data_IF_631276094009
#
_entry.id   IF_631276094009
#
_cell.length_a   1.000
_cell.length_b   1.000
_cell.length_c   1.000
_cell.angle_alpha   90.00
_cell.angle_beta   90.00
_cell.angle_gamma   90.00
#
_symmetry.space_group_name_H-M   'P 1'
#
loop_
_entity.id
_entity.type
_entity.pdbx_description
1 polymer ?
#
# COMPACT_ATOMS: atom_id res chain seq x y z
N UNK A 1 2.48 -11.29 27.96
CA UNK A 1 2.88 -10.77 27.07
C UNK A 1 4.28 -11.23 26.85
N UNK A 2 4.99 -12.17 26.92
CA UNK A 2 5.63 -13.22 25.77
C UNK A 2 5.12 -14.11 24.75
N UNK A 3 4.02 -14.57 24.96
CA UNK A 3 3.56 -14.92 24.20
C UNK A 3 2.39 -14.61 22.76
N UNK A 4 2.37 -13.24 22.94
CA UNK A 4 2.02 -12.57 21.97
C UNK A 4 3.30 -11.93 21.18
N UNK A 5 3.79 -11.57 21.47
CA UNK A 5 5.74 -11.69 20.77
C UNK A 5 5.77 -12.51 19.95
N UNK A 6 6.09 -14.07 21.00
CA UNK A 6 5.93 -15.21 19.81
C UNK A 6 5.31 -15.59 18.84
N UNK A 7 3.46 -15.38 18.70
CA UNK A 7 3.06 -15.01 17.50
C UNK A 7 2.95 -14.47 16.31
N UNK A 8 3.83 -12.97 17.21
CA UNK A 8 4.16 -11.64 16.08
C UNK A 8 5.57 -12.26 15.31
N UNK A 9 6.37 -13.11 15.58
CA UNK A 9 7.93 -13.10 15.39
C UNK A 9 7.51 -14.41 14.83
N UNK A 10 6.39 -15.09 14.70
CA UNK A 10 6.52 -16.49 13.33
C UNK A 10 5.24 -16.09 12.31
N UNK A 11 4.54 -14.56 12.24
CA UNK A 11 4.11 -13.93 11.21
C UNK A 11 5.05 -12.85 10.74
N UNK A 12 6.11 -12.68 11.12
CA UNK A 12 7.12 -11.84 10.37
C UNK A 12 8.48 -12.69 10.26
N UNK A 13 8.50 -13.25 9.34
CA UNK A 13 9.63 -14.04 8.99
C UNK A 13 10.34 -13.57 7.75
N UNK A 14 11.65 -13.26 7.91
CA UNK A 14 12.81 -12.91 6.90
C UNK A 14 12.27 -13.66 5.89
N UNK A 15 12.56 -14.70 5.35
CA UNK A 15 12.05 -15.35 4.54
C UNK A 15 10.90 -15.04 3.45
N UNK A 16 9.82 -15.04 4.28
CA UNK A 16 8.54 -14.35 3.70
C UNK A 16 9.04 -12.69 3.01
N UNK A 17 9.24 -12.13 3.39
CA UNK A 17 9.61 -10.82 3.59
C UNK A 17 10.59 -10.84 2.60
N UNK A 18 12.02 -11.72 1.70
CA UNK A 18 12.71 -11.64 0.68
C UNK A 18 11.83 -12.06 -0.37
N UNK A 19 10.73 -13.00 -0.26
CA UNK A 19 9.89 -13.91 -1.32
C UNK A 19 9.12 -12.33 -1.89
N UNK A 20 8.44 -11.66 -1.10
CA UNK A 20 7.68 -10.52 -1.23
C UNK A 20 8.23 -9.51 -2.02
N UNK A 21 10.00 -9.33 -1.47
CA UNK A 21 10.41 -8.02 -2.14
C UNK A 21 10.90 -9.13 -3.50
N UNK A 22 11.11 -10.03 -3.52
CA UNK A 22 11.26 -10.96 -5.12
C UNK A 22 9.70 -10.22 -5.74
N UNK A 23 8.91 -10.65 -5.39
CA UNK A 23 7.79 -10.12 -6.26
C UNK A 23 7.51 -8.80 -6.37
N UNK A 24 7.87 -8.23 -5.57
CA UNK A 24 7.67 -6.85 -5.37
C UNK A 24 8.20 -5.61 -6.81
N UNK A 25 10.03 -6.55 -6.74
CA UNK A 25 10.95 -5.61 -7.72
C UNK A 25 10.40 -6.12 -9.60
N UNK A 26 9.44 -6.87 -9.22
CA UNK A 26 9.35 -7.44 -10.95
C UNK A 26 8.19 -5.91 -11.70
N UNK A 27 7.40 -5.71 -10.36
CA UNK A 27 6.93 -4.48 -11.03
C UNK A 27 7.20 -2.83 -10.27
N UNK A 28 7.64 -2.83 -9.58
CA UNK A 28 8.20 -1.24 -9.27
C UNK A 28 9.70 -1.22 -8.93
N UNK A 29 10.71 -0.33 -9.07
CA UNK A 29 11.88 -0.22 -9.00
C UNK A 29 12.08 0.33 -7.23
N UNK A 30 13.37 -0.27 -6.98
CA UNK A 30 13.47 -0.38 -5.02
C UNK A 30 14.07 1.40 -5.11
N UNK A 31 13.09 1.89 -4.07
CA UNK A 31 13.49 3.48 -3.52
C UNK A 31 14.28 3.60 -2.81
N UNK A 32 15.66 4.78 -2.72
CA UNK A 32 16.84 4.82 -2.18
C UNK A 32 16.39 4.63 -0.76
N UNK A 33 17.53 4.83 -0.42
CA UNK A 33 17.80 4.56 1.44
C UNK A 33 19.30 5.39 1.24
N UNK A 34 18.81 6.73 1.87
CA UNK A 34 19.80 7.77 2.38
C UNK A 34 20.12 8.03 3.32
N UNK A 35 21.27 8.44 3.62
CA UNK A 35 21.52 9.34 4.50
C UNK A 35 21.57 10.59 4.67
N UNK A 36 20.95 11.26 5.74
CA UNK A 36 20.92 12.56 5.82
C UNK A 36 21.61 13.15 7.23
N UNK A 37 23.07 13.81 6.92
CA UNK A 37 23.99 13.98 8.07
C UNK A 37 23.62 15.29 8.36
N UNK A 38 22.81 15.93 8.14
CA UNK A 38 21.91 17.27 8.99
C UNK A 38 20.78 17.04 9.68
N UNK A 39 19.87 16.07 9.23
CA UNK A 39 18.95 15.65 10.25
C UNK A 39 19.56 14.77 11.40
N UNK A 40 20.55 13.68 11.06
CA UNK A 40 21.18 13.01 12.42
C UNK A 40 22.08 14.30 12.90
N UNK A 41 22.35 15.05 12.90
CA UNK A 41 23.18 16.02 13.65
C UNK A 41 21.84 16.40 14.76
N UNK A 42 20.89 16.89 14.33
CA UNK A 42 19.69 17.48 14.85
C UNK A 42 19.11 16.65 15.81
N UNK A 43 18.69 14.79 15.52
CA UNK A 43 17.87 14.64 16.74
C UNK A 43 19.19 13.64 17.19
N UNK A 44 20.63 13.85 17.26
CA UNK A 44 21.88 13.19 17.78
C UNK A 44 22.45 11.81 17.58
N UNK A 45 21.40 10.96 16.26
CA UNK A 45 22.09 9.85 15.95
C UNK A 45 22.05 9.75 14.52
N UNK A 46 22.86 8.51 13.70
CA UNK A 46 22.52 8.28 12.51
C UNK A 46 20.89 8.48 11.62
N UNK A 47 20.59 8.91 11.13
CA UNK A 47 19.15 9.00 9.89
C UNK A 47 19.59 8.46 9.05
N UNK A 48 18.98 7.36 8.86
CA UNK A 48 18.72 7.20 7.10
C UNK A 48 17.19 7.13 6.62
N UNK A 49 16.66 7.86 5.86
CA UNK A 49 15.18 7.85 5.14
C UNK A 49 15.23 7.02 3.68
N UNK A 50 13.76 6.18 4.06
CA UNK A 50 13.86 4.99 3.06
C UNK A 50 12.70 6.04 2.12
N UNK A 51 13.29 6.42 1.32
CA UNK A 51 11.82 7.42 -0.22
C UNK A 51 10.97 6.65 -0.86
N UNK A 52 9.78 6.05 0.42
CA UNK A 52 8.87 5.94 -0.30
C UNK A 52 7.69 6.38 -1.19
N UNK A 53 7.92 7.85 -0.61
CA UNK A 53 7.54 8.73 -1.63
C UNK A 53 7.69 8.73 -2.85
N UNK A 54 8.71 8.27 -3.64
CA UNK A 54 8.92 8.18 -4.97
C UNK A 54 8.35 6.61 -5.83
N UNK A 55 7.53 6.16 -4.57
CA UNK A 55 6.92 5.36 -5.76
C UNK A 55 5.89 5.83 -6.46
N UNK A 56 5.77 4.83 -7.27
CA UNK A 56 4.07 5.13 -8.48
C UNK A 56 2.68 5.85 -7.47
N UNK A 57 2.23 5.35 -6.22
CA UNK A 57 1.46 6.12 -5.61
C UNK A 57 1.77 6.77 -4.93
N UNK A 58 3.16 7.22 -3.95
CA UNK A 58 3.62 8.14 -3.67
C UNK A 58 3.86 7.89 -2.09
N UNK A 59 3.40 6.30 -1.90
CA UNK A 59 3.93 5.83 -0.62
C UNK A 59 4.14 4.26 -0.75
N UNK A 60 4.33 4.00 0.52
CA UNK A 60 4.77 1.64 0.91
C UNK A 60 4.13 0.88 0.77
N UNK A 61 2.42 1.47 0.54
CA UNK A 61 1.12 0.86 0.83
C UNK A 61 1.49 -0.07 -0.64
N UNK A 62 1.93 0.42 -2.08
CA UNK A 62 1.91 -0.23 -3.60
C UNK A 62 2.28 -1.86 -3.08
N UNK A 63 3.58 -1.74 -1.84
CA UNK A 63 4.36 -3.30 -1.82
C UNK A 63 3.47 -4.03 -1.36
N UNK A 64 2.57 -3.63 -0.34
CA UNK A 64 1.51 -4.55 -0.20
C UNK A 64 0.27 -4.87 -0.88
N UNK A 65 0.38 -3.95 -1.91
CA UNK A 65 -0.90 -4.12 -2.99
C UNK A 65 -0.44 -5.17 -3.83
N UNK A 66 0.75 -5.19 -4.43
CA UNK A 66 1.47 -5.38 -5.38
C UNK A 66 1.43 -7.07 -5.18
N UNK A 67 2.16 -7.69 -3.62
CA UNK A 67 2.25 -8.31 -3.00
C UNK A 67 0.92 -9.18 -2.92
N UNK A 68 0.04 -8.91 -2.59
CA UNK A 68 -1.63 -9.25 -2.68
C UNK A 68 -1.83 -9.92 -4.09
N UNK A 69 -2.30 -9.04 -4.81
CA UNK A 69 -2.68 -8.97 -6.31
C UNK A 69 -1.70 -10.32 -7.06
N UNK A 70 -0.64 -10.45 -6.28
CA UNK A 70 0.34 -11.18 -7.12
C UNK A 70 0.13 -13.08 -6.81
N UNK A 71 -0.14 -13.18 -5.63
CA UNK A 71 -0.92 -14.60 -4.53
C UNK A 71 -2.16 -14.71 -4.55
N UNK A 72 -2.90 -13.83 -5.49
CA UNK A 72 -4.25 -14.39 -5.37
C UNK A 72 -4.34 -15.36 -6.48
N UNK A 73 -5.57 -15.90 -6.23
CA UNK A 73 -5.83 -16.97 -7.93
C UNK A 73 -6.92 -16.30 -8.43
N UNK A 74 -7.11 -16.65 -10.33
CA UNK A 74 -7.45 -16.47 -10.71
C UNK A 74 -9.30 -16.45 -9.97
N UNK A 75 -9.93 -17.41 -9.72
CA UNK A 75 -11.05 -17.21 -8.84
C UNK A 75 -11.57 -16.17 -8.42
N UNK A 76 -10.48 -16.07 -6.91
CA UNK A 76 -10.51 -14.94 -6.51
C UNK A 76 -10.56 -13.57 -6.57
N UNK A 77 -9.92 -13.13 -8.31
CA UNK A 77 -9.57 -12.08 -8.91
C UNK A 77 -11.12 -11.76 -9.50
N UNK A 78 -11.38 -12.58 -10.08
CA UNK A 78 -12.93 -12.89 -10.77
C UNK A 78 -14.05 -11.69 -10.92
N UNK A 79 -13.91 -11.72 -8.88
CA UNK A 79 -15.12 -10.56 -8.15
C UNK A 79 -14.61 -9.41 -8.02
N UNK A 80 -13.66 -9.21 -8.37
CA UNK A 80 -12.86 -7.57 -8.33
C UNK A 80 -12.32 -7.30 -7.09
N UNK A 81 -12.02 -6.32 -6.46
CA UNK A 81 -11.42 -6.08 -5.39
C UNK A 81 -12.37 -4.59 -4.85
N UNK A 82 -13.21 -5.02 -3.82
CA UNK A 82 -13.74 -3.93 -2.70
C UNK A 82 -12.56 -3.25 -1.25
N UNK A 83 -12.26 -1.95 -1.22
CA UNK A 83 -11.37 -1.44 0.02
C UNK A 83 -12.06 -0.10 0.37
N UNK A 84 -12.13 0.03 1.86
CA UNK A 84 -12.47 0.83 2.64
C UNK A 84 -11.32 1.76 2.49
N UNK A 85 -10.81 3.18 2.35
CA UNK A 85 -9.96 3.70 2.62
C UNK A 85 -9.85 5.21 2.49
N UNK A 86 -9.21 5.74 3.06
CA UNK A 86 -9.17 7.45 3.26
C UNK A 86 -7.87 8.24 2.14
N UNK A 87 -7.07 7.29 1.51
CA UNK A 87 -5.81 7.71 1.32
C UNK A 87 -5.06 6.69 0.56
N UNK A 88 -4.03 6.70 0.62
CA UNK A 88 -2.69 6.18 0.06
C UNK A 88 -3.12 4.10 -0.12
N UNK A 89 -3.72 3.17 0.50
CA UNK A 89 -4.36 2.63 0.56
C UNK A 89 -5.40 2.13 -0.78
N UNK A 90 -6.29 3.07 -1.22
CA UNK A 90 -7.07 3.27 -1.96
C UNK A 90 -6.03 3.23 -3.43
N UNK A 91 -5.47 4.42 -3.18
CA UNK A 91 -4.62 4.43 -4.28
C UNK A 91 -3.23 3.22 -4.71
N UNK A 92 -2.97 2.62 -3.85
CA UNK A 92 -2.11 1.31 -4.19
C UNK A 92 -2.85 0.39 -4.76
N UNK A 93 -4.38 0.00 -4.21
CA UNK A 93 -5.01 -1.23 -4.66
C UNK A 93 -5.55 -0.67 -5.89
N UNK A 94 -6.26 0.54 -6.20
CA UNK A 94 -6.37 0.91 -7.35
C UNK A 94 -4.96 0.81 -8.37
N UNK A 95 -3.99 1.28 -8.09
CA UNK A 95 -3.08 1.21 -9.24
C UNK A 95 -2.46 -0.10 -9.81
N UNK A 96 -2.45 -0.98 -8.15
CA UNK A 96 -2.58 -2.77 -8.37
C UNK A 96 -3.27 -3.28 -9.41
N UNK A 97 -4.71 -2.72 -8.75
CA UNK A 97 -5.76 -3.20 -9.78
C UNK A 97 -5.41 -3.25 -11.76
N UNK A 98 -5.80 -1.74 -12.12
CA UNK A 98 -5.00 -1.24 -13.02
C UNK A 98 -3.97 -2.76 -13.67
N UNK A 99 -2.72 -2.49 -13.03
CA UNK A 99 -1.69 -3.61 -13.23
C UNK A 99 -2.28 -4.98 -13.65
N UNK A 100 -2.97 -5.48 -12.86
CA UNK A 100 -3.38 -6.88 -13.17
C UNK A 100 -4.73 -6.83 -13.59
N UNK A 101 -4.86 -5.98 -14.42
CA UNK A 101 -6.54 -6.04 -14.89
C UNK A 101 -7.68 -6.76 -14.11
N UNK A 102 -7.52 -6.39 -12.53
CA UNK A 102 -8.50 -6.50 -12.03
C UNK A 102 -9.78 -5.28 -11.57
N UNK A 103 -10.90 -5.57 -11.52
CA UNK A 103 -12.04 -4.20 -11.13
C UNK A 103 -11.54 -3.95 -9.32
N UNK A 104 -11.59 -2.53 -9.49
CA UNK A 104 -11.55 -2.67 -7.97
C UNK A 104 -12.45 -1.31 -7.74
N UNK A 105 -13.27 -1.73 -6.35
CA UNK A 105 -14.22 -0.29 -6.03
C UNK A 105 -13.69 0.30 -4.92
N UNK A 106 -13.29 1.20 -4.36
CA UNK A 106 -12.59 1.71 -3.57
C UNK A 106 -14.04 2.40 -2.52
N UNK A 107 -14.24 2.40 -1.48
CA UNK A 107 -15.17 3.24 -0.55
C UNK A 107 -14.61 4.46 0.16
N UNK A 108 -14.90 5.66 0.48
CA UNK A 108 -13.70 6.47 0.60
C UNK A 108 -15.63 7.34 1.75
N UNK A 109 -15.06 7.69 2.66
CA UNK A 109 -16.22 8.79 3.45
C UNK A 109 -16.58 9.96 2.75
N UNK A 110 -17.54 10.53 2.88
CA UNK A 110 -17.84 12.26 2.43
C UNK A 110 -16.89 13.30 2.68
N UNK A 111 -15.93 12.77 3.66
CA UNK A 111 -15.33 14.47 4.45
C UNK A 111 -13.72 13.68 3.42
N UNK A 112 -13.71 12.79 2.38
CA UNK A 112 -12.35 12.45 1.85
C UNK A 112 -11.83 13.54 0.80
N UNK A 113 -10.58 13.40 0.57
CA UNK A 113 -9.71 14.98 -0.24
C UNK A 113 -10.00 13.77 -1.59
N UNK A 114 -11.05 15.01 -2.48
CA UNK A 114 -11.52 14.85 -3.69
C UNK A 114 -10.15 14.61 -4.85
N UNK A 115 -8.97 15.11 -4.26
CA UNK A 115 -7.92 14.99 -5.27
C UNK A 115 -7.25 13.69 -5.41
N UNK A 116 -7.67 12.95 -4.46
CA UNK A 116 -6.87 11.53 -4.16
C UNK A 116 -8.29 10.59 -4.99
N UNK A 117 -9.59 11.25 -4.69
CA UNK A 117 -10.70 10.12 -5.23
C UNK A 117 -10.87 10.54 -6.82
N UNK A 118 -9.81 11.64 -6.91
CA UNK A 118 -9.62 11.44 -8.62
C UNK A 118 -8.19 11.13 -9.35
N UNK A 119 -7.57 10.18 -8.57
CA UNK A 119 -6.18 9.71 -8.58
C UNK A 119 -6.81 8.37 -8.63
N UNK A 120 -7.35 8.10 -7.80
CA UNK A 120 -8.04 6.79 -7.77
C UNK A 120 -8.46 6.09 -8.63
N UNK A 121 -10.08 7.17 -9.48
CA UNK A 121 -10.81 6.91 -10.48
C UNK A 121 -9.62 6.85 -11.73
N UNK A 122 -8.34 7.44 -11.78
CA UNK A 122 -7.52 7.81 -13.10
C UNK A 122 -7.17 6.82 -13.13
N UNK A 123 -6.74 6.08 -12.38
CA UNK A 123 -6.19 4.12 -12.61
C UNK A 123 -7.57 3.45 -12.60
N UNK A 124 -8.33 3.71 -13.04
CA UNK A 124 -9.48 2.79 -13.70
C UNK A 124 -10.51 2.50 -12.26
N UNK A 125 -10.17 2.89 -11.36
CA UNK A 125 -11.45 1.83 -9.68
C UNK A 125 -12.47 2.65 -10.16
N UNK A 126 -13.47 1.94 -9.21
CA UNK A 126 -14.60 2.98 -8.73
C UNK A 126 -14.34 3.96 -7.93
N UNK A 127 -15.22 4.61 -7.84
CA UNK A 127 -14.74 5.27 -6.30
C UNK A 127 -16.38 5.66 -6.03
N UNK A 128 -16.60 5.24 -4.57
CA UNK A 128 -18.33 4.83 -4.10
C UNK A 128 -17.86 6.26 -2.99
N UNK A 129 -18.64 7.19 -2.86
CA UNK A 129 -18.92 8.40 -1.65
C UNK A 129 -19.50 7.33 -0.43
N UNK A 130 -19.20 7.00 0.81
CA UNK A 130 -20.54 6.43 1.68
C UNK A 130 -19.75 6.68 2.83
N UNK A 131 -20.62 6.98 4.22
CA UNK A 131 -20.54 7.24 5.78
C UNK A 131 -20.14 8.45 5.52
N UNK A 132 -19.90 8.88 6.97
CA UNK A 132 -19.65 10.48 7.15
C UNK A 132 -17.87 10.71 7.79
N UNK A 133 -17.46 9.23 8.28
CA UNK A 133 -16.27 8.89 8.46
C UNK A 133 -15.88 7.41 7.68
N UNK A 134 -14.62 7.23 7.87
CA UNK A 134 -13.74 6.25 7.77
C UNK A 134 -14.69 4.63 8.24
N UNK A 135 -14.71 4.75 10.14
CA UNK A 135 -15.45 3.87 10.26
C UNK A 135 -16.98 3.50 9.04
N UNK A 136 -17.63 4.46 8.90
CA UNK A 136 -19.07 4.03 7.86
C UNK A 136 -18.82 3.77 7.02
N UNK A 137 -17.60 3.85 6.11
CA UNK A 137 -17.37 3.59 5.15
C UNK A 137 -17.24 2.24 4.87
#
# INVERSE_FOLDING_TARGET
MLKKYEALSEQVNPTKTLMAQAVINRYIKKTSLTHYSELSRLIGCEAFVKHENHNPTGSFKIRGALNFFHHMSTEELEGGILVATKGNHGLAMAWAGQWFQVPCTVVVPQDNNPEINRIIESYGAEVIVHGEDFYDA
#
